data_IF_333893829520
#
_entry.id   IF_333893829520
#
_cell.length_a   1.000
_cell.length_b   1.000
_cell.length_c   1.000
_cell.angle_alpha   90.00
_cell.angle_beta   90.00
_cell.angle_gamma   90.00
#
_symmetry.space_group_name_H-M   'P 1'
#
loop_
_entity.id
_entity.type
_entity.pdbx_description
1 polymer ?
#
# COMPACT_ATOMS: atom_id res chain seq x y z
N UNK A 1 32.96 -35.43 26.94
CA UNK A 1 32.34 -34.42 27.18
C UNK A 1 31.04 -34.90 26.37
N UNK A 2 29.91 -35.30 27.39
CA UNK A 2 28.33 -35.72 26.84
C UNK A 2 27.32 -34.90 25.82
N UNK A 3 27.35 -35.10 24.39
CA UNK A 3 26.44 -34.01 24.10
C UNK A 3 24.92 -34.60 24.79
N UNK A 4 23.95 -33.53 25.23
CA UNK A 4 22.62 -33.32 25.55
C UNK A 4 22.04 -33.05 24.49
N UNK A 5 20.68 -33.19 24.00
CA UNK A 5 20.02 -32.49 23.25
C UNK A 5 20.10 -31.25 23.44
N UNK A 6 20.24 -30.66 24.23
CA UNK A 6 20.27 -29.07 24.96
C UNK A 6 21.36 -28.41 25.22
N UNK A 7 21.72 -26.97 24.22
CA UNK A 7 22.92 -26.38 24.62
C UNK A 7 23.27 -25.81 25.40
N UNK A 8 24.78 -24.74 25.27
CA UNK A 8 25.28 -24.90 26.46
C UNK A 8 24.53 -23.61 27.36
N UNK A 9 22.86 -23.38 27.31
CA UNK A 9 22.22 -22.48 28.30
C UNK A 9 21.33 -23.78 28.75
N UNK A 10 20.63 -23.61 29.87
CA UNK A 10 19.47 -24.74 30.23
C UNK A 10 18.36 -23.57 29.34
N UNK A 11 18.19 -23.80 28.24
CA UNK A 11 17.60 -23.24 27.21
C UNK A 11 16.02 -23.14 27.36
N UNK A 12 15.07 -21.86 27.41
CA UNK A 12 14.03 -22.07 27.13
C UNK A 12 13.66 -22.71 26.00
N UNK A 13 12.67 -23.51 25.15
CA UNK A 13 12.25 -23.98 23.90
C UNK A 13 12.50 -23.09 22.95
N UNK A 14 13.08 -23.27 21.48
CA UNK A 14 13.32 -22.54 20.44
C UNK A 14 11.79 -21.75 20.52
N UNK A 15 10.70 -22.27 20.64
CA UNK A 15 9.39 -21.88 20.20
C UNK A 15 8.92 -20.81 21.19
N UNK A 16 9.72 -20.93 22.91
CA UNK A 16 9.43 -20.02 23.93
C UNK A 16 10.20 -18.82 23.34
N UNK A 17 11.11 -18.70 23.32
CA UNK A 17 11.85 -17.75 22.71
C UNK A 17 11.26 -16.93 21.59
N UNK A 18 11.00 -17.76 20.62
CA UNK A 18 10.49 -17.31 19.36
C UNK A 18 9.16 -16.25 20.04
N UNK A 19 8.37 -16.71 20.64
CA UNK A 19 7.23 -16.00 21.19
C UNK A 19 7.91 -15.25 21.85
N UNK A 20 8.58 -14.55 22.78
CA UNK A 20 9.58 -13.52 23.26
C UNK A 20 9.79 -12.57 22.57
N UNK A 21 10.35 -13.01 21.34
CA UNK A 21 11.23 -12.22 20.60
C UNK A 21 10.09 -11.84 19.78
N UNK A 22 9.05 -12.02 19.24
CA UNK A 22 8.14 -11.86 18.46
C UNK A 22 7.20 -10.63 19.34
N UNK A 23 7.69 -10.29 20.33
CA UNK A 23 6.75 -8.94 21.61
C UNK A 23 7.70 -8.09 21.41
N UNK A 24 8.89 -7.92 21.14
CA UNK A 24 10.13 -6.87 20.94
C UNK A 24 9.80 -6.10 19.59
N UNK A 25 10.08 -5.02 19.37
CA UNK A 25 11.07 -3.73 18.71
C UNK A 25 12.09 -4.26 18.00
N UNK A 26 12.07 -4.17 16.85
CA UNK A 26 13.09 -4.70 15.46
C UNK A 26 14.06 -4.53 16.08
N UNK A 27 14.86 -3.39 16.82
CA UNK A 27 15.57 -2.69 17.22
C UNK A 27 16.20 -3.65 18.36
N UNK A 28 14.99 -3.79 19.27
CA UNK A 28 15.79 -4.52 20.75
C UNK A 28 16.33 -6.12 19.78
N UNK A 29 15.50 -6.45 19.12
CA UNK A 29 15.49 -8.06 18.04
C UNK A 29 17.22 -8.02 17.60
N UNK A 30 17.42 -6.81 16.73
CA UNK A 30 18.54 -6.54 16.49
C UNK A 30 19.64 -6.54 17.47
N UNK A 31 19.60 -5.44 18.78
CA UNK A 31 20.90 -5.40 19.60
C UNK A 31 20.66 -6.64 20.26
N UNK A 32 19.83 -7.71 20.18
CA UNK A 32 19.94 -8.93 20.61
C UNK A 32 20.84 -9.99 19.75
N UNK A 33 20.11 -9.58 18.71
CA UNK A 33 21.24 -10.55 17.55
C UNK A 33 22.58 -10.31 17.78
N UNK A 34 22.91 -9.23 17.66
CA UNK A 34 24.07 -8.52 17.86
C UNK A 34 24.97 -8.94 19.38
N UNK A 35 24.70 -9.15 20.50
CA UNK A 35 24.77 -9.03 21.64
C UNK A 35 24.86 -11.06 22.40
N UNK A 36 24.65 -11.31 21.55
CA UNK A 36 24.67 -12.97 21.00
C UNK A 36 25.24 -13.69 20.31
N UNK A 37 26.18 -12.38 19.23
CA UNK A 37 27.04 -13.16 18.24
C UNK A 37 25.95 -13.93 17.45
N UNK A 38 25.09 -13.79 16.99
CA UNK A 38 24.34 -14.46 15.85
C UNK A 38 24.15 -16.02 16.22
N UNK A 39 23.99 -16.36 17.50
CA UNK A 39 23.87 -17.56 18.47
C UNK A 39 22.34 -18.35 18.17
N UNK A 40 21.59 -17.14 18.12
CA UNK A 40 19.90 -17.39 18.43
C UNK A 40 19.64 -17.39 17.37
N UNK A 41 19.27 -18.43 16.54
CA UNK A 41 18.76 -18.58 14.74
C UNK A 41 17.36 -17.89 15.02
N UNK A 42 16.80 -17.74 16.12
CA UNK A 42 15.23 -17.60 16.10
C UNK A 42 15.17 -16.19 16.12
N UNK A 43 16.28 -15.67 16.45
CA UNK A 43 16.31 -14.07 16.36
C UNK A 43 16.02 -13.53 14.45
N UNK A 44 17.01 -14.06 13.70
CA UNK A 44 16.98 -13.84 12.14
C UNK A 44 15.10 -14.51 11.74
N UNK A 45 14.53 -15.57 12.46
CA UNK A 45 13.15 -15.85 12.12
C UNK A 45 12.17 -14.71 11.75
N UNK A 46 12.98 -13.79 13.23
CA UNK A 46 11.88 -12.87 13.18
C UNK A 46 12.55 -11.44 12.45
N UNK A 47 13.57 -11.41 12.18
CA UNK A 47 14.09 -10.10 11.56
C UNK A 47 13.71 -10.09 9.90
N UNK A 48 14.09 -12.03 9.52
CA UNK A 48 13.78 -11.85 7.79
C UNK A 48 12.10 -11.42 7.32
N UNK A 49 11.97 -10.72 6.37
CA UNK A 49 10.41 -9.96 5.77
C UNK A 49 9.36 -11.32 5.32
N UNK A 50 10.43 -12.32 4.57
CA UNK A 50 9.59 -13.76 4.13
C UNK A 50 9.53 -14.26 5.17
N UNK A 51 9.72 -14.45 6.23
CA UNK A 51 9.61 -15.42 7.40
C UNK A 51 8.34 -14.68 8.21
N UNK A 52 8.60 -13.33 8.59
CA UNK A 52 7.35 -12.31 9.09
C UNK A 52 5.94 -12.95 8.27
N UNK A 53 6.39 -12.12 7.09
CA UNK A 53 5.14 -12.91 5.91
C UNK A 53 4.70 -13.87 6.01
N UNK A 54 5.02 -14.72 6.24
CA UNK A 54 4.73 -16.33 6.16
C UNK A 54 4.04 -16.98 7.23
N UNK A 55 5.14 -16.46 8.31
CA UNK A 55 4.54 -17.01 10.47
C UNK A 55 3.11 -15.63 10.36
N UNK A 56 3.11 -14.74 9.92
CA UNK A 56 1.17 -13.79 10.46
C UNK A 56 0.52 -13.93 9.32
N UNK A 57 0.73 -13.61 7.87
CA UNK A 57 -0.14 -13.32 7.03
C UNK A 57 -0.67 -14.58 6.53
N UNK A 58 -1.84 -14.44 4.80
CA UNK A 58 -1.95 -16.07 5.27
C UNK A 58 -1.49 -16.65 3.72
N UNK A 59 -0.53 -15.89 3.34
CA UNK A 59 0.44 -16.47 2.07
C UNK A 59 1.05 -17.60 2.05
N UNK A 60 0.74 -17.95 1.48
CA UNK A 60 1.66 -19.39 1.49
C UNK A 60 2.84 -19.85 0.14
N UNK A 61 3.34 -18.58 -0.01
CA UNK A 61 4.32 -18.38 -0.89
C UNK A 61 5.06 -17.09 -0.83
N UNK A 62 5.54 -16.76 0.77
CA UNK A 62 6.33 -15.53 0.71
C UNK A 62 6.85 -15.49 -0.28
N UNK A 63 7.62 -15.91 -0.36
CA UNK A 63 9.36 -15.66 -0.77
C UNK A 63 8.78 -15.29 -2.54
N UNK A 64 8.50 -15.77 -3.25
CA UNK A 64 7.93 -16.01 -4.51
C UNK A 64 7.20 -14.61 -4.50
N UNK A 65 7.05 -14.15 -3.72
CA UNK A 65 5.76 -12.94 -3.49
C UNK A 65 6.76 -11.46 -3.09
N UNK A 66 7.72 -11.98 -2.46
CA UNK A 66 8.88 -10.85 -2.21
C UNK A 66 9.56 -10.40 -3.37
N UNK A 67 9.95 -11.69 -3.98
CA UNK A 67 10.60 -11.64 -5.07
C UNK A 67 10.27 -10.40 -6.36
N UNK A 68 8.96 -11.07 -6.49
CA UNK A 68 8.02 -10.51 -7.41
C UNK A 68 8.13 -9.24 -7.27
N UNK A 69 7.53 -8.60 -5.56
CA UNK A 69 7.30 -7.52 -5.34
C UNK A 69 8.65 -6.57 -5.44
N UNK A 70 10.02 -6.97 -4.98
CA UNK A 70 11.27 -6.31 -5.86
C UNK A 70 11.32 -5.65 -6.82
N UNK A 71 11.56 -7.02 -8.04
CA UNK A 71 11.74 -6.51 -8.89
C UNK A 71 10.54 -5.86 -9.48
N UNK A 72 9.45 -5.50 -9.20
CA UNK A 72 8.15 -4.53 -9.35
C UNK A 72 8.22 -3.09 -8.53
N UNK A 73 9.16 -2.94 -7.93
CA UNK A 73 9.45 -1.80 -6.57
C UNK A 73 7.81 -1.38 -5.71
N UNK A 74 7.28 -2.99 -5.76
CA UNK A 74 6.08 -3.04 -4.63
C UNK A 74 6.53 -3.13 -3.25
N UNK A 75 5.97 -2.36 -2.00
CA UNK A 75 5.97 -3.00 -0.67
C UNK A 75 5.04 -2.98 0.16
N UNK A 76 5.35 -3.47 0.89
CA UNK A 76 4.14 -3.59 2.02
C UNK A 76 3.91 -2.35 3.38
N UNK A 77 3.06 -1.57 3.60
CA UNK A 77 2.76 -0.53 4.27
C UNK A 77 1.75 -1.10 5.17
N UNK A 78 1.22 0.25 6.00
CA UNK A 78 0.00 0.32 6.72
C UNK A 78 0.40 -0.43 7.94
N UNK A 79 -0.68 -0.95 9.17
CA UNK A 79 -0.47 -1.49 10.09
C UNK A 79 -0.19 -2.54 10.41
N UNK A 80 0.79 -3.53 9.20
CA UNK A 80 1.27 -4.63 9.09
C UNK A 80 2.68 -4.93 9.02
N UNK A 81 3.05 -3.40 8.28
CA UNK A 81 4.42 -2.91 8.17
C UNK A 81 4.69 -2.28 9.34
N UNK A 82 3.75 -1.90 10.01
CA UNK A 82 4.12 -1.27 11.66
C UNK A 82 4.19 -2.46 12.70
N UNK A 83 3.83 -2.99 12.62
CA UNK A 83 3.90 -4.48 13.54
C UNK A 83 4.91 -4.92 13.56
N UNK A 84 5.73 -5.14 12.20
CA UNK A 84 6.74 -5.41 12.05
C UNK A 84 8.17 -4.93 12.82
N UNK A 85 8.27 -3.80 12.89
CA UNK A 85 8.80 -2.32 14.06
C UNK A 85 8.42 -2.47 14.79
N UNK A 86 7.05 -2.42 15.76
CA UNK A 86 6.31 -2.36 17.15
C UNK A 86 5.73 -3.06 16.96
N UNK A 87 5.54 -4.14 17.61
CA UNK A 87 4.66 -5.24 17.99
C UNK A 87 3.29 -4.74 18.77
N UNK A 88 2.12 -5.60 18.83
CA UNK A 88 0.97 -4.49 19.42
C UNK A 88 0.45 -3.41 18.51
N UNK A 89 0.55 -3.03 17.37
CA UNK A 89 0.48 -1.87 16.72
C UNK A 89 -0.68 -2.25 15.26
N UNK A 90 -1.25 -3.93 15.28
CA UNK A 90 -1.88 -4.69 14.61
C UNK A 90 -2.54 -5.92 15.22
N UNK A 91 -3.82 -6.41 14.60
CA UNK A 91 -4.90 -7.11 15.39
C UNK A 91 -5.33 -8.43 14.64
N UNK A 92 -5.57 -9.07 14.60
CA UNK A 92 -6.32 -10.31 13.82
C UNK A 92 -6.74 -9.80 12.33
N UNK A 93 -7.85 -8.97 12.85
CA UNK A 93 -8.54 -7.90 11.85
C UNK A 93 -7.64 -7.28 11.00
N UNK A 94 -6.43 -6.57 10.87
CA UNK A 94 -6.12 -6.02 10.74
C UNK A 94 -5.22 -6.39 8.78
N UNK A 95 -5.83 -5.41 7.94
CA UNK A 95 -5.54 -5.48 6.41
C UNK A 95 -4.27 -5.58 6.27
N UNK A 96 -3.73 -6.09 5.13
CA UNK A 96 -2.43 -6.25 4.22
C UNK A 96 -2.40 -5.29 3.24
N UNK A 97 -1.98 -4.19 3.55
CA UNK A 97 -1.47 -3.36 2.36
C UNK A 97 -0.23 -3.66 1.74
N UNK A 98 -0.56 -4.13 0.00
CA UNK A 98 0.69 -3.47 -0.78
C UNK A 98 0.36 -2.47 -1.34
N UNK A 99 1.27 -1.87 -1.90
CA UNK A 99 1.68 -0.74 -2.41
C UNK A 99 2.44 -0.83 -3.47
N UNK A 100 1.52 -0.52 -4.62
CA UNK A 100 2.72 -1.17 -6.68
C UNK A 100 2.86 0.73 -7.31
N UNK A 101 3.65 0.45 -8.15
CA UNK A 101 3.60 1.50 -8.90
C UNK A 101 2.58 2.03 -9.74
N UNK A 102 2.16 2.38 -10.24
CA UNK A 102 0.86 2.63 -11.40
C UNK A 102 1.44 2.35 -12.59
N UNK A 103 2.02 0.87 -12.95
CA UNK A 103 2.49 0.09 -14.09
C UNK A 103 2.07 -0.60 -14.50
N UNK A 104 1.47 -0.56 -15.37
CA UNK A 104 0.36 -2.18 -15.83
C UNK A 104 1.24 -3.18 -15.52
N UNK A 105 2.41 -3.36 -15.98
CA UNK A 105 3.08 -4.69 -15.70
C UNK A 105 3.20 -5.28 -14.34
N UNK A 106 3.75 -4.04 -13.42
CA UNK A 106 3.91 -4.16 -12.29
C UNK A 106 2.75 -4.27 -11.33
N UNK A 107 1.19 -3.46 -11.96
CA UNK A 107 0.09 -4.25 -11.29
C UNK A 107 -0.26 -5.40 -11.19
N UNK A 108 -0.16 -6.26 -12.65
CA UNK A 108 -0.39 -7.26 -13.09
C UNK A 108 0.20 -8.95 -12.43
N UNK A 109 1.88 -8.16 -12.57
CA UNK A 109 2.66 -9.23 -11.75
C UNK A 109 2.12 -9.48 -10.38
N UNK A 110 2.48 -8.12 -9.79
CA UNK A 110 2.62 -8.35 -8.41
C UNK A 110 1.16 -8.56 -7.88
N UNK A 111 -0.32 -8.71 -8.29
CA UNK A 111 -1.40 -9.44 -8.90
C UNK A 111 -1.23 -10.56 -8.52
N UNK A 112 -0.58 -11.28 -9.63
CA UNK A 112 -0.55 -12.56 -10.31
C UNK A 112 -0.12 -13.04 -8.70
N UNK A 113 1.55 -12.89 -8.15
CA UNK A 113 1.92 -12.97 -7.44
C UNK A 113 0.98 -13.26 -6.28
N UNK A 114 0.36 -12.26 -5.77
CA UNK A 114 -0.43 -12.24 -4.28
C UNK A 114 -1.30 -13.30 -4.87
N UNK A 115 -2.35 -13.52 -5.90
CA UNK A 115 -2.98 -14.63 -5.96
C UNK A 115 -2.92 -15.69 -6.34
N UNK A 116 -1.15 -16.36 -7.12
CA UNK A 116 -0.33 -17.51 -6.33
C UNK A 116 -0.34 -17.98 -5.30
N UNK A 117 -0.43 -16.60 -4.12
CA UNK A 117 -0.05 -16.64 -2.48
C UNK A 117 -1.12 -17.38 -2.02
N UNK A 118 -2.20 -17.30 -2.59
CA UNK A 118 -3.62 -17.56 -1.75
C UNK A 118 -4.60 -16.41 -2.03
N UNK A 119 -4.35 -15.26 -2.66
CA UNK A 119 -5.12 -13.83 -2.11
C UNK A 119 -6.53 -14.00 -3.53
N UNK A 120 -7.33 -13.95 -3.19
CA UNK A 120 -8.51 -13.74 -3.98
C UNK A 120 -8.99 -12.47 -4.36
N UNK A 121 -9.02 -11.86 -5.68
CA UNK A 121 -9.58 -10.70 -5.47
C UNK A 121 -10.79 -10.68 -5.98
N UNK A 122 -11.58 -9.70 -5.04
CA UNK A 122 -12.96 -9.47 -5.44
C UNK A 122 -13.33 -8.27 -6.61
N UNK A 123 -14.13 -8.67 -7.58
CA UNK A 123 -14.66 -7.58 -8.94
C UNK A 123 -15.01 -6.72 -7.86
N UNK A 124 -15.01 -5.46 -9.45
CA UNK A 124 -15.96 -4.02 -8.73
C UNK A 124 -17.01 -4.62 -8.90
N UNK A 125 -17.49 -4.77 -9.40
CA UNK A 125 -19.09 -5.43 -9.44
C UNK A 125 -19.76 -6.63 -8.22
N UNK A 126 -18.86 -7.50 -8.36
CA UNK A 126 -19.35 -8.30 -6.76
C UNK A 126 -19.23 -7.50 -5.72
N UNK A 127 -18.18 -6.64 -5.67
CA UNK A 127 -17.89 -5.78 -4.58
C UNK A 127 -19.62 -4.49 -4.56
N UNK A 128 -19.60 -3.96 -5.42
CA UNK A 128 -20.54 -3.39 -5.57
C UNK A 128 -22.36 -3.86 -5.13
N UNK A 129 -22.24 -5.00 -5.28
CA UNK A 129 -23.15 -6.00 -5.38
C UNK A 129 -23.69 -6.03 -3.48
N UNK A 130 -22.29 -7.12 -3.16
CA UNK A 130 -22.59 -7.30 -1.69
C UNK A 130 -22.87 -5.73 -0.95
N UNK A 131 -22.37 -4.72 -1.39
CA UNK A 131 -22.56 -3.63 -0.82
C UNK A 131 -24.16 -3.16 -0.64
N UNK A 132 -24.71 -3.31 -2.15
CA UNK A 132 -26.49 -2.80 -2.07
C UNK A 132 -26.78 -4.00 -1.10
N UNK A 133 -26.61 -5.24 -0.92
CA UNK A 133 -26.99 -5.85 0.00
C UNK A 133 -26.90 -6.50 1.61
N UNK A 134 -25.26 -5.28 1.96
CA UNK A 134 -25.31 -5.34 2.82
C UNK A 134 -25.66 -4.14 3.82
N UNK A 135 -25.75 -2.63 2.62
CA UNK A 135 -26.29 -1.94 3.27
C UNK A 135 -27.53 -0.67 2.70
N UNK A 136 -28.68 -1.43 1.95
CA UNK A 136 -29.47 -1.48 1.01
C UNK A 136 -28.98 0.18 0.00
N UNK A 137 -27.35 0.35 0.04
CA UNK A 137 -26.92 1.49 -1.29
C UNK A 137 -25.61 1.06 -1.48
N UNK A 138 -24.84 1.57 -2.37
CA UNK A 138 -23.53 1.29 -3.14
C UNK A 138 -23.09 2.65 -3.72
N UNK A 139 -22.17 3.25 -3.60
CA UNK A 139 -21.80 4.75 -4.62
C UNK A 139 -20.32 4.18 -5.36
N UNK A 140 -20.86 4.32 -6.64
CA UNK A 140 -19.40 3.85 -7.59
C UNK A 140 -18.86 4.98 -8.05
N UNK A 141 -17.63 4.92 -8.19
CA UNK A 141 -16.91 5.90 -8.74
C UNK A 141 -16.74 5.95 -9.84
N UNK A 142 -16.18 7.09 -10.76
CA UNK A 142 -16.22 7.02 -12.51
C UNK A 142 -15.60 5.23 -12.84
N UNK A 143 -14.25 5.24 -11.80
CA UNK A 143 -13.45 4.02 -12.12
C UNK A 143 -13.87 3.04 -11.73
N UNK A 144 -14.72 3.10 -10.49
CA UNK A 144 -15.19 1.26 -10.34
C UNK A 144 -16.93 1.51 -11.76
N UNK A 145 -17.45 2.40 -12.42
CA UNK A 145 -18.13 2.29 -13.16
C UNK A 145 -18.02 1.80 -14.43
N UNK A 146 -16.53 2.29 -14.87
CA UNK A 146 -15.65 1.91 -15.97
C UNK A 146 -15.53 0.50 -16.07
N UNK A 147 -14.61 0.31 -14.75
CA UNK A 147 -14.77 -1.46 -14.54
C UNK A 147 -16.02 -2.11 -14.32
N UNK A 148 -16.50 -1.73 -13.96
CA UNK A 148 -17.89 -2.72 -14.14
C UNK A 148 -18.88 -3.24 -15.37
N UNK A 149 -18.45 -1.67 -16.13
CA UNK A 149 -19.30 -1.83 -17.79
C UNK A 149 -18.20 -2.61 -18.28
N UNK A 150 -16.46 -2.90 -18.11
CA UNK A 150 -15.95 -3.66 -19.02
C UNK A 150 -15.95 -4.76 -18.39
N UNK A 151 -16.23 -5.34 -17.24
CA UNK A 151 -16.54 -6.74 -16.92
C UNK A 151 -17.91 -7.27 -17.64
N UNK A 152 -18.79 -6.60 -17.75
CA UNK A 152 -20.27 -6.57 -17.83
C UNK A 152 -20.07 -7.01 -19.40
N UNK A 153 -19.32 -6.29 -20.19
CA UNK A 153 -19.28 -6.51 -21.70
C UNK A 153 -18.14 -7.58 -22.05
N UNK A 154 -17.27 -7.97 -21.35
CA UNK A 154 -16.39 -9.00 -21.47
C UNK A 154 -17.08 -10.42 -21.39
N UNK A 155 -17.80 -10.72 -20.29
CA UNK A 155 -18.35 -11.71 -19.36
C UNK A 155 -19.28 -12.06 -19.67
N UNK A 156 -19.93 -12.99 -19.89
CA UNK A 156 -21.17 -13.61 -19.89
C UNK A 156 -21.85 -14.47 -19.25
N UNK A 157 -21.07 -14.62 -17.93
CA UNK A 157 -21.83 -15.45 -17.26
C UNK A 157 -23.08 -14.91 -16.61
N UNK A 158 -23.65 -16.34 -15.74
CA UNK A 158 -25.03 -15.46 -15.23
C UNK A 158 -24.52 -14.75 -13.71
N UNK A 159 -25.06 -13.67 -13.94
CA UNK A 159 -25.21 -12.60 -12.93
C UNK A 159 -26.14 -12.73 -11.80
N UNK A 160 -25.61 -12.18 -10.59
CA UNK A 160 -26.74 -12.09 -9.22
C UNK A 160 -27.85 -11.02 -9.87
N UNK A 161 -28.96 -10.72 -9.17
CA UNK A 161 -30.22 -10.00 -9.18
C UNK A 161 -29.34 -8.35 -8.90
N UNK A 162 -28.28 -8.72 -7.95
CA UNK A 162 -27.77 -7.46 -7.17
C UNK A 162 -26.77 -7.05 -8.22
N UNK A 163 -26.17 -8.07 -8.73
CA UNK A 163 -25.06 -7.75 -10.08
C UNK A 163 -25.95 -6.76 -10.95
N UNK A 164 -26.73 -7.56 -11.81
CA UNK A 164 -27.62 -7.20 -12.88
C UNK A 164 -28.73 -6.08 -12.49
N UNK A 165 -29.11 -5.74 -11.26
CA UNK A 165 -29.77 -3.69 -11.16
C UNK A 165 -28.19 -3.37 -10.98
N UNK A 166 -27.12 -3.33 -10.52
CA UNK A 166 -25.80 -2.59 -10.86
C UNK A 166 -25.79 -2.32 -12.54
N UNK A 167 -25.17 -3.29 -12.80
CA UNK A 167 -25.11 -3.08 -14.65
C UNK A 167 -26.14 -2.74 -15.28
N UNK A 168 -27.60 -2.72 -14.83
CA UNK A 168 -29.01 -1.93 -15.64
C UNK A 168 -28.57 -0.50 -14.92
N UNK A 169 -28.49 -0.55 -13.83
CA UNK A 169 -28.24 1.18 -13.24
C UNK A 169 -26.91 1.67 -13.87
N UNK A 170 -26.11 1.40 -14.47
CA UNK A 170 -24.81 2.01 -14.33
C UNK A 170 -25.33 2.08 -16.77
N UNK A 171 -25.89 0.70 -17.32
CA UNK A 171 -26.24 1.27 -18.08
C UNK A 171 -27.45 1.97 -19.01
N UNK A 172 -28.34 2.17 -17.86
CA UNK A 172 -29.26 3.37 -18.15
C UNK A 172 -28.69 5.21 -17.66
N UNK A 173 -27.96 4.97 -16.36
CA UNK A 173 -26.99 6.12 -16.78
C UNK A 173 -26.43 7.02 -18.00
N UNK A 174 -25.23 6.02 -18.18
CA UNK A 174 -24.61 6.23 -19.38
C UNK A 174 -25.13 4.55 -20.51
N UNK A 175 -25.65 4.95 -21.71
CA UNK A 175 -26.05 4.20 -22.53
C UNK A 175 -24.96 3.41 -23.44
N UNK A 176 -24.00 4.83 -23.57
CA UNK A 176 -22.50 4.60 -24.52
C UNK A 176 -22.04 3.37 -24.03
N UNK A 177 -21.75 2.98 -22.60
CA UNK A 177 -20.98 1.63 -22.05
C UNK A 177 -21.51 0.34 -22.01
N UNK A 178 -22.85 0.52 -22.94
CA UNK A 178 -23.07 -0.85 -23.44
C UNK A 178 -21.97 -1.73 -24.52
N UNK A 179 -21.91 -0.85 -25.15
CA UNK A 179 -20.63 -1.13 -25.98
C UNK A 179 -19.15 -0.47 -25.69
N UNK A 180 -18.61 -1.15 -25.28
CA UNK A 180 -17.44 -0.29 -24.59
C UNK A 180 -15.84 -0.61 -25.60
N UNK A 181 -16.11 -1.36 -27.26
CA UNK A 181 -15.38 -1.79 -27.95
C UNK A 181 -14.82 -0.19 -28.39
N UNK A 182 -15.42 0.96 -28.77
CA UNK A 182 -14.78 2.09 -28.89
C UNK A 182 -13.98 2.76 -28.16
N UNK A 183 -14.10 2.18 -26.89
CA UNK A 183 -13.24 2.74 -25.69
C UNK A 183 -12.29 2.03 -25.53
N UNK A 184 -12.47 0.78 -26.08
CA UNK A 184 -10.59 0.11 -25.71
C UNK A 184 -9.69 0.32 -26.96
N UNK A 185 -8.29 0.55 -26.34
CA UNK A 185 -7.06 0.43 -26.90
C UNK A 185 -6.60 -0.87 -27.38
N UNK A 186 -5.63 -0.21 -28.27
CA UNK A 186 -4.73 -1.83 -28.40
C UNK A 186 -4.63 -2.74 -27.43
N UNK A 187 -3.85 -1.30 -26.60
CA UNK A 187 -3.07 -2.57 -25.62
C UNK A 187 -3.60 -2.76 -23.96
N UNK A 188 -5.22 -3.12 -24.38
CA UNK A 188 -6.43 -3.15 -23.64
C UNK A 188 -6.53 -1.92 -22.47
N UNK A 189 -5.89 -0.78 -22.73
CA UNK A 189 -6.20 0.17 -21.72
C UNK A 189 -8.08 0.75 -22.41
N UNK A 190 -8.25 1.64 -21.57
CA UNK A 190 -10.08 2.17 -21.49
C UNK A 190 -9.53 3.77 -21.76
N UNK A 191 -10.05 4.31 -22.91
CA UNK A 191 -10.26 5.43 -23.49
C UNK A 191 -10.67 6.36 -22.67
N UNK A 192 -10.33 7.86 -22.54
CA UNK A 192 -10.94 8.97 -21.77
C UNK A 192 -12.80 8.82 -22.01
N UNK A 193 -13.38 8.74 -20.97
CA UNK A 193 -15.04 9.60 -21.31
C UNK A 193 -15.29 10.41 -20.04
N UNK A 194 -15.11 11.41 -20.37
CA UNK A 194 -15.42 12.88 -19.58
C UNK A 194 -16.21 12.82 -18.89
N UNK A 195 -17.86 12.38 -19.29
CA UNK A 195 -19.08 12.48 -18.26
C UNK A 195 -19.61 11.88 -17.73
N UNK A 196 -18.49 11.34 -17.26
CA UNK A 196 -19.00 9.57 -15.89
C UNK A 196 -18.70 10.80 -14.58
N UNK A 197 -20.08 10.38 -13.60
CA UNK A 197 -19.67 11.25 -12.35
C UNK A 197 -19.97 10.03 -11.45
N UNK A 198 -19.96 9.82 -10.49
CA UNK A 198 -20.09 9.02 -8.94
C UNK A 198 -21.42 8.84 -9.57
N UNK A 199 -22.11 7.06 -9.14
CA UNK A 199 -23.09 6.94 -8.83
C UNK A 199 -23.96 6.48 -7.49
N UNK A 200 -24.88 6.96 -7.38
CA UNK A 200 -25.20 5.89 -6.34
C UNK A 200 -26.64 5.05 -6.19
N UNK A 201 -26.31 4.32 -5.83
CA UNK A 201 -27.99 2.79 -6.43
C UNK A 201 -28.39 2.55 -5.22
N UNK A 202 -29.13 2.37 -5.02
CA UNK A 202 -30.38 2.17 -4.03
C UNK A 202 -31.12 0.82 -4.05
N UNK A 203 -31.72 0.22 -3.48
CA UNK A 203 -32.13 -0.66 -3.08
C UNK A 203 -33.64 -0.87 -3.96
N UNK A 204 -34.02 0.86 -3.92
CA UNK A 204 -35.59 0.80 -4.55
C UNK A 204 -35.53 1.47 -6.05
N UNK A 205 -35.13 1.30 -7.25
CA UNK A 205 -35.64 1.75 -8.53
C UNK A 205 -35.42 3.34 -8.54
N UNK A 206 -34.71 3.63 -8.07
CA UNK A 206 -33.81 5.08 -7.93
C UNK A 206 -32.27 5.38 -7.83
N UNK A 207 -32.10 5.60 -9.00
CA UNK A 207 -30.54 5.80 -9.39
C UNK A 207 -30.72 7.37 -9.04
N UNK A 208 -29.83 7.69 -8.18
CA UNK A 208 -30.01 9.25 -7.93
C UNK A 208 -28.08 9.87 -8.73
N UNK A 209 -28.13 10.17 -9.25
CA UNK A 209 -27.26 11.05 -9.62
C UNK A 209 -27.27 12.37 -8.32
N UNK A 210 -25.72 11.34 -8.10
CA UNK A 210 -24.97 12.58 -6.68
C UNK A 210 -24.46 13.91 -7.69
N UNK A 211 -24.88 14.41 -8.07
CA UNK A 211 -24.30 15.83 -8.66
C UNK A 211 -23.60 16.76 -7.17
N UNK A 212 -22.14 16.72 -6.96
CA UNK A 212 -22.16 17.57 -5.52
C UNK A 212 -22.49 18.82 -6.12
N UNK A 213 -22.79 19.49 -4.87
CA UNK A 213 -23.17 21.03 -4.75
C UNK A 213 -22.09 21.83 -5.31
N UNK A 214 -22.78 22.82 -6.56
CA UNK A 214 -21.82 23.93 -7.39
C UNK A 214 -21.17 24.35 -5.69
N UNK A 215 -20.29 24.04 -4.75
CA UNK A 215 -19.84 24.53 -3.89
C UNK A 215 -17.93 24.48 -4.78
N UNK A 216 -17.82 25.92 -5.15
CA UNK A 216 -16.23 26.33 -5.85
C UNK A 216 -15.01 25.40 -5.17
N UNK A 217 -15.12 24.56 -5.58
CA UNK A 217 -13.85 23.86 -5.27
C UNK A 217 -12.76 24.48 -6.70
N UNK A 218 -12.45 25.65 -6.18
CA UNK A 218 -10.96 26.15 -7.06
C UNK A 218 -10.33 24.96 -7.16
N UNK A 219 -9.48 24.51 -8.58
CA UNK A 219 -8.99 23.63 -8.95
C UNK A 219 -7.65 23.30 -8.26
N UNK A 220 -7.87 22.23 -7.42
CA UNK A 220 -7.22 21.18 -6.66
C UNK A 220 -6.91 20.04 -8.07
N UNK A 221 -6.35 20.53 -9.36
CA UNK A 221 -5.55 19.79 -10.49
C UNK A 221 -5.07 18.43 -9.48
N UNK A 222 -5.70 18.00 -9.68
CA UNK A 222 -5.31 16.23 -9.74
C UNK A 222 -5.57 15.48 -10.52
N UNK A 223 -4.40 14.84 -10.93
CA UNK A 223 -4.67 14.51 -12.78
C UNK A 223 -4.95 12.30 -12.60
N UNK A 224 -6.46 12.08 -12.81
CA UNK A 224 -6.92 10.84 -13.11
C UNK A 224 -6.40 9.88 -13.15
N UNK A 225 -5.40 8.94 -12.91
CA UNK A 225 -4.64 7.93 -13.74
C UNK A 225 -4.69 6.48 -12.75
N UNK A 226 -5.97 5.63 -13.67
CA UNK A 226 -6.38 4.44 -13.13
C UNK A 226 -7.12 3.79 -11.97
N UNK A 227 -7.87 3.47 -12.73
CA UNK A 227 -9.96 3.02 -12.37
C UNK A 227 -9.87 1.84 -11.61
N UNK A 228 -8.84 1.60 -10.40
CA UNK A 228 -8.79 0.87 -9.27
C UNK A 228 -7.91 1.30 -8.46
N UNK A 229 -7.74 2.29 -7.59
CA UNK A 229 -6.54 3.01 -6.98
C UNK A 229 -6.53 2.06 -5.93
N UNK A 230 -7.42 0.74 -5.66
CA UNK A 230 -6.89 -0.06 -4.28
C UNK A 230 -7.81 -1.26 -5.10
N UNK A 231 -7.32 -2.55 -5.59
CA UNK A 231 -7.66 -3.84 -5.53
C UNK A 231 -7.64 -4.46 -4.46
N UNK A 232 -9.20 -5.20 -3.68
CA UNK A 232 -10.03 -5.80 -2.58
C UNK A 232 -9.33 -7.00 -2.93
N UNK A 233 -9.07 -7.54 -2.16
CA UNK A 233 -8.76 -9.63 -1.82
C UNK A 233 -9.01 -9.88 -0.58
N UNK A 234 -9.36 -11.05 -0.51
CA UNK A 234 -9.75 -12.09 0.81
C UNK A 234 -8.35 -12.73 0.59
N UNK A 235 -7.93 -13.70 1.47
CA UNK A 235 -7.41 -14.57 1.65
C UNK A 235 -7.26 -15.57 2.90
N UNK A 236 -7.14 -16.55 3.46
CA UNK A 236 -7.78 -17.80 4.86
C UNK A 236 -6.30 -17.75 5.49
N UNK A 237 -6.08 -17.44 6.67
CA UNK A 237 -5.27 -17.66 7.34
C UNK A 237 -5.73 -18.64 8.51
N UNK A 238 -5.35 -20.22 9.02
CA UNK A 238 -5.80 -21.32 9.73
C UNK A 238 -7.78 -20.60 9.93
N UNK A 239 -8.21 -21.04 8.50
CA UNK A 239 -9.58 -20.77 8.75
C UNK A 239 -10.13 -19.31 8.97
N UNK A 240 -9.45 -18.41 9.18
CA UNK A 240 -10.57 -17.15 9.15
C UNK A 240 -9.87 -16.27 7.81
N UNK A 241 -10.69 -15.16 7.67
CA UNK A 241 -10.54 -15.03 6.61
C UNK A 241 -9.92 -13.17 6.94
N UNK A 242 -8.82 -13.24 6.04
CA UNK A 242 -8.41 -11.90 5.90
C UNK A 242 -8.08 -11.25 5.51
N UNK A 243 -8.20 -9.81 5.42
CA UNK A 243 -8.52 -8.81 3.98
C UNK A 243 -6.80 -8.37 3.42
N UNK A 244 -7.30 -8.26 1.70
CA UNK A 244 -5.43 -7.92 1.18
C UNK A 244 -6.03 -6.70 0.57
N UNK A 245 -5.11 -5.27 0.52
CA UNK A 245 -5.18 -4.45 -1.04
C UNK A 245 -4.12 -4.65 -1.20
N UNK A 246 -3.95 -4.61 -3.04
CA UNK A 246 -3.25 -4.05 -3.67
C UNK A 246 -3.72 -1.87 -4.00
N UNK A 247 -2.50 -1.73 -3.72
CA UNK A 247 -2.91 -0.23 -3.43
C UNK A 247 -2.14 0.33 -4.70
N UNK A 248 -2.45 0.79 -5.70
CA UNK A 248 -1.93 1.67 -6.89
C UNK A 248 -1.47 2.65 -6.48
N UNK A 249 -0.30 3.35 -7.08
CA UNK A 249 0.53 4.55 -6.62
C UNK A 249 -0.24 5.11 -7.86
N UNK A 250 0.15 6.60 -7.46
CA UNK A 250 0.09 7.89 -8.47
C UNK A 250 1.05 8.23 -9.56
N UNK A 251 0.50 8.75 -10.61
CA UNK A 251 1.77 9.43 -11.54
C UNK A 251 1.10 10.85 -11.90
N UNK A 252 1.61 12.00 -11.79
CA UNK A 252 1.09 13.45 -11.79
C UNK A 252 1.94 13.44 -13.88
N UNK A 253 0.15 13.55 -14.66
CA UNK A 253 0.91 13.27 -15.83
C UNK A 253 1.13 15.03 -16.70
N UNK A 254 0.99 16.49 -15.37
CA UNK A 254 1.40 17.51 -15.43
C UNK A 254 3.15 17.47 -14.71
N UNK A 255 3.90 16.71 -14.05
CA UNK A 255 5.12 16.15 -13.84
C UNK A 255 6.06 15.04 -14.93
N UNK A 256 5.29 14.93 -16.23
CA UNK A 256 6.31 14.66 -17.16
C UNK A 256 8.12 14.90 -17.10
N UNK A 257 8.50 15.15 -15.87
CA UNK A 257 10.33 15.51 -15.96
C UNK A 257 10.55 14.25 -15.76
N UNK A 258 11.39 13.55 -16.55
CA UNK A 258 12.11 12.21 -16.52
C UNK A 258 12.97 12.38 -15.71
N UNK A 259 12.72 13.88 -14.81
CA UNK A 259 14.12 13.88 -13.71
C UNK A 259 13.42 13.50 -12.38
N UNK A 260 12.26 13.53 -12.06
CA UNK A 260 11.87 13.02 -10.89
C UNK A 260 10.80 11.82 -10.61
N UNK A 261 11.40 10.85 -10.36
CA UNK A 261 10.57 9.53 -10.82
C UNK A 261 10.16 9.24 -9.28
N UNK A 262 11.53 9.41 -8.48
CA UNK A 262 10.95 8.97 -6.79
C UNK A 262 9.54 9.84 -6.20
N UNK A 263 9.01 11.10 -6.42
CA UNK A 263 8.05 11.79 -6.21
C UNK A 263 6.83 11.24 -7.01
N UNK A 264 6.79 10.43 -7.47
CA UNK A 264 5.95 9.89 -8.83
C UNK A 264 5.52 8.08 -8.13
N UNK A 265 6.34 7.77 -6.89
CA UNK A 265 5.82 6.78 -6.45
C UNK A 265 4.98 6.31 -5.40
N UNK A 266 5.02 4.65 -5.15
CA UNK A 266 3.89 4.68 -3.60
C UNK A 266 4.72 5.15 -2.46
N UNK A 267 5.95 5.70 -2.09
CA UNK A 267 6.76 6.35 -1.17
C UNK A 267 5.50 7.94 -1.06
N UNK A 268 5.29 8.83 -1.69
CA UNK A 268 4.28 9.84 -1.94
C UNK A 268 2.96 9.47 -1.09
N UNK A 269 2.25 8.42 -1.65
CA UNK A 269 1.05 7.78 -0.66
C UNK A 269 1.55 7.18 0.89
N UNK A 270 2.30 6.26 1.26
CA UNK A 270 2.67 6.15 2.37
C UNK A 270 3.26 7.30 3.36
N UNK A 271 3.84 8.37 2.85
CA UNK A 271 4.43 9.42 3.67
C UNK A 271 3.45 10.39 3.90
N UNK A 272 2.57 10.08 3.15
CA UNK A 272 1.54 11.38 2.70
C UNK A 272 0.66 10.85 3.56
N UNK A 273 0.45 9.94 4.54
CA UNK A 273 -0.75 9.69 5.13
C UNK A 273 -1.23 10.44 6.16
N UNK A 274 -2.27 10.33 7.02
CA UNK A 274 -2.62 10.97 8.14
C UNK A 274 -1.51 10.80 9.28
N UNK A 275 -0.99 10.40 9.40
CA UNK A 275 0.15 9.95 10.89
C UNK A 275 1.43 9.84 10.76
N UNK A 276 2.42 9.74 11.67
CA UNK A 276 3.38 9.46 11.44
C UNK A 276 4.22 8.26 12.04
N UNK A 277 3.55 7.06 12.79
CA UNK A 277 3.39 6.16 12.78
C UNK A 277 3.48 5.57 12.01
N UNK A 278 2.28 5.49 10.93
CA UNK A 278 2.39 4.28 9.56
C UNK A 278 3.03 4.81 8.87
N UNK A 279 3.92 5.83 8.78
CA UNK A 279 5.17 6.25 7.76
C UNK A 279 6.19 5.26 7.57
N UNK A 280 6.06 4.06 7.45
CA UNK A 280 6.98 2.85 7.36
C UNK A 280 6.15 1.79 5.87
N UNK A 281 7.27 1.06 5.71
CA UNK A 281 7.27 0.59 4.63
C UNK A 281 8.46 -1.08 4.89
N UNK A 282 8.09 -2.16 4.23
CA UNK A 282 8.51 -3.33 4.63
C UNK A 282 8.79 -3.81 2.98
N UNK A 283 9.91 -4.24 3.07
CA UNK A 283 10.29 -5.05 1.37
C UNK A 283 11.21 -6.14 1.74
N UNK A 284 11.61 -6.79 0.62
CA UNK A 284 12.61 -7.88 0.74
C UNK A 284 13.84 -7.63 0.79
N UNK A 285 14.62 -6.03 0.50
CA UNK A 285 15.68 -5.80 1.00
C UNK A 285 15.97 -4.85 1.80
N UNK A 286 14.85 -3.88 2.43
CA UNK A 286 14.79 -3.15 3.05
C UNK A 286 13.11 -3.04 4.20
N UNK A 287 14.19 -2.27 5.29
CA UNK A 287 12.74 -2.20 6.36
C UNK A 287 12.89 -0.38 6.60
N UNK A 288 11.44 0.23 6.08
CA UNK A 288 12.24 1.40 6.63
C UNK A 288 10.66 1.99 7.61
N UNK A 289 11.11 3.07 8.41
CA UNK A 289 10.08 3.63 9.24
C UNK A 289 11.00 5.22 9.91
N UNK A 290 10.25 6.13 9.23
CA UNK A 290 10.20 7.23 9.25
C UNK A 290 10.39 7.91 10.24
N UNK A 291 9.60 7.69 11.58
CA UNK A 291 9.28 8.12 12.70
C UNK A 291 9.39 7.55 14.30
N UNK A 292 9.99 6.47 13.71
CA UNK A 292 10.30 5.66 14.44
C UNK A 292 11.04 5.31 16.13
N UNK A 293 11.62 6.23 16.44
CA UNK A 293 11.75 6.50 17.98
C UNK A 293 10.75 7.15 18.52
N UNK A 294 9.77 7.75 17.67
CA UNK A 294 8.41 8.43 18.50
C UNK A 294 7.91 7.30 18.80
N UNK A 295 7.71 6.35 17.76
CA UNK A 295 6.58 5.44 17.18
C UNK A 295 7.24 4.20 18.41
N UNK A 296 7.96 4.08 18.64
CA UNK A 296 8.41 2.82 19.98
C UNK A 296 7.59 3.29 21.11
N UNK A 297 7.71 4.25 21.66
CA UNK A 297 6.91 4.79 22.91
C UNK A 297 5.37 5.21 22.24
N UNK A 298 4.85 4.61 21.50
CA UNK A 298 3.52 4.81 20.81
C UNK A 298 2.95 5.99 20.77
N UNK A 299 3.65 7.01 20.39
CA UNK A 299 3.70 8.41 20.01
C UNK A 299 3.20 8.11 18.85
N UNK A 300 2.26 9.32 18.35
CA UNK A 300 2.43 9.36 16.69
C UNK A 300 1.82 11.18 16.14
N UNK A 301 2.50 11.62 15.47
CA UNK A 301 2.18 12.82 15.08
C UNK A 301 1.04 12.77 14.05
N UNK A 302 -0.49 13.53 14.49
CA UNK A 302 -0.94 14.36 13.32
C UNK A 302 -0.84 14.84 12.17
N UNK A 303 -1.49 14.78 11.60
CA UNK A 303 -1.11 15.27 10.14
C UNK A 303 -2.23 15.97 9.38
N UNK A 304 -2.42 17.49 9.40
CA UNK A 304 -3.74 18.15 8.46
C UNK A 304 -4.04 16.96 7.40
N UNK A 305 -5.26 16.95 7.09
CA UNK A 305 -5.60 16.06 5.95
C UNK A 305 -6.92 16.85 5.10
N UNK A 306 -7.18 16.46 3.93
CA UNK A 306 -8.60 17.41 3.39
C UNK A 306 -9.59 17.60 3.99
N UNK A 307 -10.54 18.29 4.23
CA UNK A 307 -11.92 17.48 5.05
C UNK A 307 -12.37 16.72 4.44
N UNK A 308 -12.55 16.50 3.88
CA UNK A 308 -13.06 15.51 2.82
C UNK A 308 -12.59 13.83 3.31
N UNK A 309 -11.49 13.75 3.67
CA UNK A 309 -10.72 12.85 4.93
C UNK A 309 -11.04 12.83 6.32
N UNK A 310 -11.19 13.82 6.66
CA UNK A 310 -11.46 13.93 8.14
C UNK A 310 -11.90 12.58 8.64
N UNK A 311 -13.22 12.20 8.43
CA UNK A 311 -13.92 11.32 9.34
C UNK A 311 -12.94 9.92 8.95
N UNK A 312 -12.60 9.90 7.56
CA UNK A 312 -11.72 8.25 7.21
C UNK A 312 -10.40 8.38 8.82
N UNK A 313 -9.85 9.91 8.61
CA UNK A 313 -8.89 9.75 9.52
C UNK A 313 -8.67 10.03 10.81
N UNK A 314 -10.23 10.04 11.50
CA UNK A 314 -10.32 10.29 12.52
C UNK A 314 -10.86 8.81 13.46
N UNK A 315 -11.26 7.91 12.13
CA UNK A 315 -11.93 6.46 12.73
C UNK A 315 -10.20 5.84 12.85
N UNK A 316 -9.22 6.46 11.76
CA UNK A 316 -7.60 5.55 12.08
C UNK A 316 -7.01 5.94 13.02
N UNK A 317 -7.42 7.46 13.38
CA UNK A 317 -6.78 7.91 14.84
C UNK A 317 -7.13 6.98 16.02
N UNK A 318 -8.94 7.03 16.01
CA UNK A 318 -9.15 5.98 17.00
C UNK A 318 -9.20 4.64 17.29
N UNK A 319 -8.80 3.92 15.82
CA UNK A 319 -8.21 2.58 15.97
C UNK A 319 -6.94 2.31 16.16
N UNK A 320 -5.64 2.93 16.62
CA UNK A 320 -4.87 2.83 17.60
C UNK A 320 -4.65 3.63 18.39
N UNK A 321 -5.80 4.82 18.98
CA UNK A 321 -5.43 4.94 20.14
C UNK A 321 -6.11 3.48 20.84
N UNK A 322 -6.72 2.30 20.25
CA UNK A 322 -7.46 1.65 20.75
C UNK A 322 -5.97 0.41 21.09
N UNK A 323 -5.31 0.78 20.30
CA UNK A 323 -3.52 0.12 20.01
C UNK A 323 -2.43 0.96 21.17
N UNK A 324 -3.03 1.53 22.15
CA UNK A 324 -1.84 2.19 23.05
C UNK A 324 -0.99 3.81 22.45
N UNK A 325 -1.18 4.04 20.81
CA UNK A 325 -1.01 5.50 20.72
C UNK A 325 -1.57 5.94 21.63
N UNK A 326 -0.89 7.32 21.55
CA UNK A 326 -1.03 8.87 22.09
C UNK A 326 -0.66 9.69 20.75
N UNK A 327 -1.83 10.59 19.81
CA UNK A 327 -1.29 11.43 19.07
C UNK A 327 -1.36 13.02 19.57
N UNK A 328 -0.56 13.56 19.27
CA UNK A 328 0.53 14.52 19.58
C UNK A 328 0.20 15.75 18.61
N UNK A 329 -0.17 16.84 18.49
CA UNK A 329 0.68 17.74 17.37
C UNK A 329 1.89 17.91 17.32
N UNK A 330 2.45 17.90 16.05
CA UNK A 330 3.98 18.47 16.28
C UNK A 330 3.88 19.69 16.24
N UNK A 331 5.41 19.89 16.94
CA UNK A 331 5.54 21.27 17.08
C UNK A 331 5.74 21.94 16.21
N UNK A 332 5.00 23.67 16.18
CA UNK A 332 4.52 24.25 15.28
C UNK A 332 5.94 25.33 14.92
N UNK A 333 6.65 25.04 13.74
CA UNK A 333 8.06 25.37 13.63
C UNK A 333 7.18 26.55 12.27
N UNK A 334 7.96 27.70 12.33
CA UNK A 334 7.92 28.68 11.05
C UNK A 334 8.85 27.78 10.21
N UNK A 335 10.15 27.08 11.15
CA UNK A 335 10.71 26.58 9.44
C UNK A 335 10.26 24.68 9.42
N UNK A 336 10.69 24.71 8.10
CA UNK A 336 10.25 23.09 7.74
C UNK A 336 10.97 22.36 8.24
N UNK A 337 11.05 21.52 9.66
CA UNK A 337 11.75 20.24 9.80
C UNK A 337 12.11 19.66 8.94
N UNK A 338 13.29 19.26 8.89
CA UNK A 338 13.76 18.29 7.34
C UNK A 338 14.10 16.87 8.30
N UNK A 339 12.94 15.70 7.75
CA UNK A 339 13.65 14.61 7.88
C UNK A 339 14.05 13.52 6.96
N UNK A 340 14.98 12.70 6.84
CA UNK A 340 15.61 11.66 6.03
C UNK A 340 15.92 10.40 6.57
N UNK A 341 16.04 9.33 5.82
CA UNK A 341 15.74 7.73 6.15
C UNK A 341 16.91 7.41 7.14
N UNK A 342 17.83 8.37 7.34
CA UNK A 342 19.45 8.34 8.00
C UNK A 342 19.69 9.07 9.15
N UNK A 343 18.28 10.50 9.56
CA UNK A 343 18.39 10.83 10.40
C UNK A 343 17.64 9.53 12.24
N UNK A 344 18.28 10.57 13.01
CA UNK A 344 18.46 9.06 14.35
C UNK A 344 17.00 9.48 14.90
N UNK A 345 15.91 9.97 14.56
CA UNK A 345 14.67 9.45 14.83
C UNK A 345 13.88 8.30 13.46
N UNK A 346 14.73 7.83 12.36
CA UNK A 346 14.29 6.87 11.46
C UNK A 346 15.02 5.87 11.72
N UNK A 347 14.61 4.41 11.29
CA UNK A 347 14.98 3.50 11.44
C UNK A 347 14.90 2.74 10.10
N UNK A 348 16.19 2.27 9.63
CA UNK A 348 16.46 1.99 8.19
C UNK A 348 17.11 -0.12 8.36
N UNK A 349 16.61 -0.70 8.11
CA UNK A 349 17.31 -1.84 8.10
C UNK A 349 17.33 -2.53 6.75
N UNK A 350 18.75 -3.16 6.22
CA UNK A 350 18.67 -3.39 5.18
C UNK A 350 19.42 -5.41 5.31
N UNK A 351 18.47 -6.08 4.82
CA UNK A 351 18.58 -7.35 4.51
C UNK A 351 19.72 -8.07 3.69
N UNK A 352 19.73 -7.73 2.48
CA UNK A 352 20.77 -8.30 2.20
C UNK A 352 21.46 -7.01 0.56
N UNK A 353 22.38 -7.14 0.48
CA UNK A 353 23.33 -6.52 -0.32
C UNK A 353 23.61 -7.06 -1.70
N UNK A 354 23.95 -8.40 -2.04
CA UNK A 354 24.23 -9.47 -2.79
C UNK A 354 23.07 -8.83 -3.91
N UNK A 355 22.60 -8.15 -4.74
CA UNK A 355 21.58 -8.13 -5.78
C UNK A 355 22.40 -7.77 -7.26
N UNK A 356 22.32 -8.77 -8.00
CA UNK A 356 23.01 -8.76 -9.31
C UNK A 356 21.59 -8.58 -10.23
N UNK A 357 20.29 -8.31 -10.51
CA UNK A 357 19.56 -8.04 -11.75
C UNK A 357 17.82 -7.47 -11.18
N UNK A 358 17.28 -6.74 -11.69
CA UNK A 358 16.10 -6.52 -11.47
C UNK A 358 16.26 -4.79 -10.61
N UNK A 359 14.64 -4.29 -11.12
CA UNK A 359 14.15 -2.57 -10.60
C UNK A 359 14.22 -2.94 -9.22
N UNK A 360 15.14 -1.77 -8.32
CA UNK A 360 15.19 -1.81 -7.15
C UNK A 360 14.64 -0.61 -6.35
N UNK A 361 13.97 -0.38 -5.78
CA UNK A 361 14.02 0.40 -4.84
C UNK A 361 15.79 0.49 -4.55
N UNK A 362 16.01 1.10 -5.00
CA UNK A 362 17.42 0.92 -4.26
C UNK A 362 18.35 1.20 -3.09
N UNK A 363 18.88 0.54 -2.29
CA UNK A 363 19.28 1.44 -1.12
C UNK A 363 19.51 2.80 -1.04
N UNK A 364 20.11 3.19 -2.43
CA UNK A 364 20.54 4.36 -2.57
C UNK A 364 19.18 5.56 -2.78
N UNK A 365 18.36 4.87 -3.52
CA UNK A 365 17.05 5.49 -3.06
C UNK A 365 16.41 6.07 -2.30
N UNK A 366 16.40 5.16 -1.40
CA UNK A 366 15.54 4.81 -0.10
C UNK A 366 16.44 6.11 0.95
N UNK A 367 17.74 5.77 0.84
CA UNK A 367 18.67 6.56 1.65
C UNK A 367 18.58 7.82 1.24
N UNK A 368 18.25 8.70 0.02
CA UNK A 368 18.12 9.63 -0.59
C UNK A 368 16.96 10.05 -0.63
N UNK A 369 16.11 9.63 0.57
CA UNK A 369 14.49 9.68 0.59
C UNK A 369 14.55 10.98 1.41
N UNK A 370 14.15 11.76 1.74
CA UNK A 370 13.93 13.29 2.36
C UNK A 370 12.36 13.90 2.03
N UNK A 371 12.07 14.00 3.51
CA UNK A 371 10.79 14.77 3.89
C UNK A 371 10.69 16.18 4.71
N UNK A 372 9.74 16.86 4.62
CA UNK A 372 9.36 18.24 5.73
C UNK A 372 8.25 18.24 5.93
N UNK A 373 8.65 18.47 7.26
CA UNK A 373 6.96 18.80 8.07
C UNK A 373 7.29 20.57 8.62
N UNK A 374 5.88 20.89 9.14
CA UNK A 374 5.39 22.34 9.71
C UNK A 374 4.81 21.85 10.93
N UNK A 375 5.07 21.46 11.75
CA UNK A 375 4.05 21.17 13.37
C UNK A 375 2.68 20.05 12.34
N UNK A 376 2.45 20.42 11.21
CA UNK A 376 0.80 20.47 10.51
C UNK A 376 0.97 19.70 9.48
N UNK A 377 1.48 19.81 8.41
CA UNK A 377 2.01 19.35 7.06
C UNK A 377 3.16 19.03 7.10
N UNK A 378 3.28 18.11 6.18
CA UNK A 378 4.22 17.07 5.36
C UNK A 378 4.46 16.96 4.01
N UNK A 379 5.57 17.06 3.37
CA UNK A 379 5.45 16.76 1.88
C UNK A 379 7.22 16.29 1.75
N UNK A 380 7.41 15.94 0.45
CA UNK A 380 8.54 15.84 0.15
C UNK A 380 9.53 16.77 -0.04
N UNK A 381 11.09 16.68 0.09
CA UNK A 381 12.00 17.58 0.15
C UNK A 381 12.14 17.53 -1.44
N UNK A 382 12.05 18.79 -1.84
CA UNK A 382 12.44 18.63 -3.63
C UNK A 382 13.92 18.94 -3.82
N UNK A 383 14.74 18.59 -3.07
CA UNK A 383 16.18 18.43 -3.26
C UNK A 383 16.42 17.30 -4.29
N UNK A 384 16.98 17.37 -5.44
CA UNK A 384 17.67 16.51 -6.44
C UNK A 384 18.59 16.34 -5.82
N UNK A 385 19.00 15.24 -5.51
CA UNK A 385 19.81 13.99 -5.26
C UNK A 385 19.75 13.61 -7.29
N UNK A 386 20.89 13.81 -7.86
CA UNK A 386 20.81 13.41 -9.35
C UNK A 386 20.67 11.92 -9.28
N UNK A 387 20.05 11.32 -9.49
CA UNK A 387 19.74 9.69 -9.39
C UNK A 387 19.24 10.57 -11.09
N UNK A 388 20.09 9.92 -12.27
CA UNK A 388 20.75 9.66 -13.55
C UNK A 388 19.12 8.60 -14.00
N UNK A 389 18.18 10.08 -14.60
CA UNK A 389 16.87 9.25 -14.50
C UNK A 389 16.66 9.11 -16.03
N UNK A 390 18.19 8.82 -17.33
CA UNK A 390 18.31 7.79 -18.02
C UNK A 390 18.30 6.46 -17.76
N UNK A 391 19.03 6.53 -16.75
CA UNK A 391 18.98 5.04 -16.10
C UNK A 391 18.02 4.33 -16.04
N UNK A 392 17.09 4.99 -15.09
CA UNK A 392 15.07 4.79 -15.34
C UNK A 392 14.21 4.42 -16.41
N UNK A 393 14.94 5.12 -16.88
CA UNK A 393 14.00 4.64 -18.46
C UNK A 393 14.25 3.62 -19.05
N UNK A 394 16.06 3.66 -19.17
CA UNK A 394 16.34 2.21 -19.90
C UNK A 394 16.17 0.84 -19.29
N UNK A 395 16.04 1.26 -18.22
CA UNK A 395 15.09 -0.36 -17.34
C UNK A 395 14.00 -0.59 -17.35
N UNK A 396 13.42 0.07 -17.84
CA UNK A 396 11.56 -0.10 -17.91
C UNK A 396 11.46 -0.32 -19.66
N UNK A 397 12.52 -0.90 -20.44
CA UNK A 397 12.34 -0.88 -21.46
C UNK A 397 12.06 0.12 -22.44
N UNK A 398 11.62 1.27 -22.30
CA UNK A 398 11.45 2.27 -23.40
C UNK A 398 12.80 3.13 -23.53
N UNK A 399 12.84 2.68 -24.70
CA UNK A 399 13.93 3.34 -25.93
C UNK A 399 13.32 4.35 -25.91
N UNK A 400 14.43 5.33 -26.11
CA UNK A 400 13.89 6.82 -26.38
C UNK A 400 13.94 6.80 -28.38
N UNK A 401 12.35 6.73 -28.31
CA UNK A 401 12.67 7.22 -30.17
C UNK A 401 13.38 8.48 -30.41
N UNK A 402 14.43 8.42 -31.18
CA UNK A 402 15.15 9.46 -31.69
C UNK A 402 13.98 10.00 -32.66
N UNK A 403 14.21 11.76 -31.66
CA UNK A 403 13.90 12.39 -32.90
C UNK A 403 14.75 12.92 -33.97
N UNK A 404 14.42 12.98 -35.29
CA UNK A 404 14.72 12.79 -36.57
C UNK A 404 16.47 13.62 -36.62
#
# INVERSE_FOLDING_TARGET
MSKTPTGYFELLPNELLLHLVCLLPITDVLSLKCATHNLLLVLELRIRPSQYIQSIGPFNNSHELLETMARHGAVISGSRALEYFVPGSATSESDWDFYVPPILASVVAVKHALERSGVTFESSLSRAARQLIEKSSTTLSRDQIVAVANEAFFNTRNWSEEEKTIIAAIHNTYPELRDMAPYIREDGSIRWIDAIVPVTIQDVDSVTLAFPEPHQARSNNYPDGIAAKVLNGTAFKSGKMVFVQLIIGNIDPRRISVIDPLVQTIFRSIFSFYGSHVQCMLTKHVALHMYYRLTLDKIAYRWNVPEALQPKAEAAVQKYISRGYNFQEAEEDAQWVSRSSQDEDSCLIEFDTNCCYGYLPSVSQVKGLQWRHTGQLIRPSLQSAMVDARHELLCHGIRSMRCI
#
